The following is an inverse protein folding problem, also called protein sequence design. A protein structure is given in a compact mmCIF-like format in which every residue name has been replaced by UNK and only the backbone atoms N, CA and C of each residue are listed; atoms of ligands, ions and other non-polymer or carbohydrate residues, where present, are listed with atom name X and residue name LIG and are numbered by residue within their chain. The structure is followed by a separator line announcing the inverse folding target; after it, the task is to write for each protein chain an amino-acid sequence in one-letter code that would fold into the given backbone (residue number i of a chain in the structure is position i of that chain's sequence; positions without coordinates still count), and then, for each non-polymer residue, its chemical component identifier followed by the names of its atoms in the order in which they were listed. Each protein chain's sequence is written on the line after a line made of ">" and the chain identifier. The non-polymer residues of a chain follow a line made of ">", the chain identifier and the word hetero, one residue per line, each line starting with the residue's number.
data_IF_170092204112
#
_entry.id   IF_170092204112
#
_cell.length_a   1.000
_cell.length_b   1.000
_cell.length_c   1.000
_cell.angle_alpha   90.00
_cell.angle_beta   90.00
_cell.angle_gamma   90.00
#
_symmetry.space_group_name_H-M   'P 1'
#
loop_
_entity.id
_entity.type
_entity.pdbx_description
1 polymer ?
#
# COMPACT_ATOMS: atom_id res chain seq x y z
N UNK A 1 -15.27 -25.75 -14.26
CA UNK A 1 -14.33 -24.47 -14.54
C UNK A 1 -14.20 -24.00 -13.46
N UNK A 2 -13.12 -24.09 -12.36
CA UNK A 2 -12.95 -23.73 -11.04
C UNK A 2 -13.06 -21.83 -11.27
N UNK A 3 -13.36 -20.71 -10.40
CA UNK A 3 -13.56 -19.67 -10.47
C UNK A 3 -11.60 -18.86 -10.25
N UNK A 4 -10.90 -18.74 -10.96
CA UNK A 4 -10.13 -18.00 -11.12
C UNK A 4 -10.40 -16.92 -9.58
N UNK A 5 -10.31 -17.42 -8.35
CA UNK A 5 -10.11 -16.02 -7.42
C UNK A 5 -8.92 -15.69 -7.85
N UNK A 6 -9.17 -14.39 -8.63
CA UNK A 6 -7.76 -13.38 -8.79
C UNK A 6 -7.58 -13.08 -6.98
N UNK A 7 -6.38 -13.35 -6.72
CA UNK A 7 -5.23 -13.27 -5.87
C UNK A 7 -5.73 -11.55 -5.48
N UNK A 8 -6.81 -11.06 -4.97
CA UNK A 8 -6.09 -9.44 -4.33
C UNK A 8 -5.51 -9.65 -3.32
N UNK A 9 -3.90 -9.28 -3.78
CA UNK A 9 -2.81 -9.36 -3.23
C UNK A 9 -3.18 -8.03 -2.01
N UNK A 10 -3.55 -8.51 -0.95
CA UNK A 10 -3.84 -7.61 0.34
C UNK A 10 -2.53 -5.99 0.46
N UNK A 11 -1.54 -6.49 -0.46
CA UNK A 11 -0.06 -5.38 -0.36
C UNK A 11 -0.15 -4.59 -1.39
N UNK A 12 -1.06 -4.81 -2.47
CA UNK A 12 -1.50 -4.03 -4.04
C UNK A 12 -2.20 -2.90 -4.03
N UNK A 13 -1.00 -1.84 -3.56
CA UNK A 13 -1.88 -0.21 -3.12
C UNK A 13 -1.14 0.38 -4.49
N UNK A 14 -1.31 -0.16 -5.90
CA UNK A 14 -0.67 1.01 -6.80
C UNK A 14 -1.57 1.72 -7.52
N UNK A 15 -1.37 2.55 -7.87
CA UNK A 15 -2.23 4.34 -8.26
C UNK A 15 -2.86 4.33 -6.90
N UNK A 16 -3.22 3.84 -5.58
CA UNK A 16 -3.97 4.22 -4.40
C UNK A 16 -3.69 5.57 -4.53
N UNK A 17 -5.07 6.77 -3.96
CA UNK A 17 -5.14 7.76 -3.30
C UNK A 17 -4.66 7.68 -1.91
N UNK A 18 -3.96 8.05 -1.42
CA UNK A 18 -3.51 7.82 0.31
C UNK A 18 -3.01 9.35 0.42
N UNK A 19 -3.62 10.28 -0.48
CA UNK A 19 -3.59 11.83 -0.41
C UNK A 19 -4.06 11.66 1.55
N UNK A 20 -3.14 12.30 2.64
CA UNK A 20 -3.51 13.31 4.14
C UNK A 20 -4.23 11.63 5.04
N UNK A 21 -3.47 10.39 4.57
CA UNK A 21 -3.87 9.34 4.88
C UNK A 21 -2.93 8.78 6.41
N UNK A 22 -3.93 8.83 7.55
CA UNK A 22 -2.85 8.31 8.66
C UNK A 22 -2.63 6.66 9.04
N UNK A 23 -1.43 6.97 8.23
CA UNK A 23 -0.89 5.80 8.05
C UNK A 23 0.32 5.49 9.31
N UNK A 24 0.07 6.00 10.32
CA UNK A 24 1.24 6.41 11.10
C UNK A 24 1.01 4.75 12.01
N UNK A 25 2.39 3.98 11.92
CA UNK A 25 2.46 2.34 12.24
C UNK A 25 1.74 1.49 11.96
N UNK A 26 1.82 1.92 10.21
CA UNK A 26 1.10 0.81 9.35
C UNK A 26 1.95 -0.18 9.13
N UNK A 27 1.80 -1.12 8.90
CA UNK A 27 2.52 -2.52 8.39
C UNK A 27 2.37 -2.44 6.66
N UNK A 28 3.48 -1.90 6.12
CA UNK A 28 2.86 -1.76 4.53
C UNK A 28 4.10 -2.81 3.88
N UNK A 29 4.57 -3.98 4.38
CA UNK A 29 5.77 -4.55 4.45
C UNK A 29 5.44 -5.25 2.68
N UNK A 30 6.30 -5.07 2.13
CA UNK A 30 6.20 -5.52 0.97
C UNK A 30 5.32 -5.10 0.00
N UNK A 31 4.54 -3.86 0.31
CA UNK A 31 3.48 -3.15 -0.27
C UNK A 31 3.77 -2.48 -2.03
N UNK A 32 3.14 -2.87 -2.86
CA UNK A 32 2.85 -2.52 -4.03
C UNK A 32 2.45 -0.73 -4.48
N UNK A 33 3.14 0.00 -3.74
CA UNK A 33 2.92 1.61 -3.99
C UNK A 33 3.09 2.87 -5.25
N UNK A 34 3.45 1.64 -6.37
CA UNK A 34 3.61 2.42 -7.45
C UNK A 34 2.62 2.93 -7.91
N UNK A 35 3.01 4.75 -8.15
CA UNK A 35 2.09 5.58 -8.54
C UNK A 35 1.24 6.00 -7.42
N UNK A 36 1.07 5.31 -6.20
CA UNK A 36 0.36 6.34 -4.89
C UNK A 36 0.28 7.46 -4.88
N UNK A 37 -0.67 7.69 -4.78
CA UNK A 37 -0.27 9.15 -3.92
C UNK A 37 -0.04 9.70 -2.44
N UNK A 38 0.71 9.74 -2.08
CA UNK A 38 1.34 9.91 -0.59
C UNK A 38 1.63 11.08 -0.13
N UNK A 39 0.75 12.11 -0.36
CA UNK A 39 0.98 13.66 -0.51
C UNK A 39 0.22 13.47 0.66
N UNK A 40 0.80 14.52 1.91
CA UNK A 40 0.53 14.51 3.43
C UNK A 40 0.15 13.56 3.99
N UNK A 41 0.21 12.20 3.55
CA UNK A 41 0.18 11.20 4.13
C UNK A 41 1.23 11.19 5.72
N UNK A 42 0.64 10.42 7.13
CA UNK A 42 1.22 10.57 8.23
C UNK A 42 2.02 8.93 8.09
N UNK A 43 2.95 9.07 7.45
CA UNK A 43 4.08 7.72 7.37
C UNK A 43 4.81 7.51 8.79
N UNK A 44 4.25 8.66 9.83
CA UNK A 44 5.38 8.24 11.28
C UNK A 44 5.36 6.80 11.58
N UNK A 45 6.38 5.95 11.68
CA UNK A 45 6.72 4.51 11.84
C UNK A 45 6.08 3.19 11.36
N UNK A 46 5.72 4.17 9.83
CA UNK A 46 4.97 3.27 8.88
C UNK A 46 6.07 1.97 8.53
N UNK A 47 6.04 0.66 8.53
CA UNK A 47 6.58 -0.37 7.96
C UNK A 47 7.06 -0.30 6.19
N UNK A 48 7.99 0.12 6.07
CA UNK A 48 7.66 0.27 4.21
C UNK A 48 8.79 -0.58 3.99
N UNK A 49 9.37 -1.74 5.09
CA UNK A 49 10.35 -2.80 4.64
C UNK A 49 10.05 -3.44 3.00
N UNK A 50 11.06 -3.56 2.10
CA UNK A 50 10.69 -3.67 0.77
C UNK A 50 9.30 -3.68 -0.04
N UNK A 51 8.54 -2.85 0.10
CA UNK A 51 7.46 -1.72 -0.61
C UNK A 51 8.46 -1.13 -1.81
N UNK A 52 7.62 -1.57 -2.77
CA UNK A 52 8.00 -0.54 -4.28
C UNK A 52 7.36 0.80 -3.79
N UNK A 53 7.94 1.83 -4.48
CA UNK A 53 7.15 3.26 -4.49
C UNK A 53 7.63 3.55 -5.79
#
# INVERSE_FOLDING_TARGET
>A
MLPVIGDIDRNNLNQANLCKAKLRSANLYKANLIEANLSGANLIETNLYKSDL
#
